data_IF_385938464506
#
_entry.id   IF_385938464506
#
_cell.length_a   1.000
_cell.length_b   1.000
_cell.length_c   1.000
_cell.angle_alpha   90.00
_cell.angle_beta   90.00
_cell.angle_gamma   90.00
#
_symmetry.space_group_name_H-M   'P 1'
#
loop_
_entity.id
_entity.type
_entity.pdbx_description
1 polymer ?
#
# COMPACT_ATOMS: atom_id res chain seq x y z
N UNK A 1 -12.15 7.13 15.27
CA UNK A 1 -12.82 6.76 13.54
C UNK A 1 -13.22 7.99 12.93
N UNK A 2 -12.41 8.28 12.07
CA UNK A 2 -12.82 9.56 11.21
C UNK A 2 -13.43 8.93 9.97
N UNK A 3 -15.03 9.50 9.28
CA UNK A 3 -15.49 9.26 8.53
C UNK A 3 -15.68 10.40 7.12
N UNK A 4 -14.98 10.30 6.06
CA UNK A 4 -15.00 11.02 5.07
C UNK A 4 -15.60 11.02 4.46
N UNK A 5 -16.82 11.64 3.60
CA UNK A 5 -18.36 11.40 2.46
C UNK A 5 -17.81 11.88 1.05
N UNK A 6 -17.88 11.05 0.24
CA UNK A 6 -18.05 11.75 -1.42
C UNK A 6 -18.59 11.27 -1.92
N UNK A 7 -20.27 11.92 -1.73
CA UNK A 7 -21.78 11.89 -1.71
C UNK A 7 -21.49 11.81 -3.97
N UNK A 8 -20.51 12.81 -4.87
CA UNK A 8 -20.57 13.03 -5.92
C UNK A 8 -19.91 11.65 -6.23
N UNK A 9 -19.17 11.24 -5.33
CA UNK A 9 -18.73 10.04 -6.40
C UNK A 9 -19.46 8.63 -5.41
N UNK A 10 -20.31 8.64 -5.03
CA UNK A 10 -20.90 7.16 -4.00
C UNK A 10 -19.84 6.82 -3.47
N UNK A 11 -19.12 7.33 -2.53
CA UNK A 11 -18.45 6.25 -1.57
C UNK A 11 -18.13 7.31 -0.30
N UNK A 12 -17.52 6.55 0.60
CA UNK A 12 -16.77 7.00 1.82
C UNK A 12 -15.79 6.18 2.51
N UNK A 13 -14.79 6.75 2.49
CA UNK A 13 -13.72 6.15 3.64
C UNK A 13 -14.00 6.35 5.23
N UNK A 14 -13.87 5.29 5.36
CA UNK A 14 -13.74 5.43 7.19
C UNK A 14 -12.01 5.07 8.06
N UNK A 15 -11.42 5.71 8.73
CA UNK A 15 -10.29 5.74 8.79
C UNK A 15 -10.35 5.98 10.42
N UNK A 16 -9.11 4.48 10.82
CA UNK A 16 -8.77 5.00 11.90
C UNK A 16 -7.43 5.79 12.76
N UNK A 17 -7.39 6.72 13.54
CA UNK A 17 -6.63 7.48 13.29
C UNK A 17 -5.37 7.11 14.24
N UNK A 18 -5.92 5.93 14.87
CA UNK A 18 -5.22 4.68 16.11
C UNK A 18 -5.13 3.57 15.39
N UNK A 19 -5.02 3.29 14.50
CA UNK A 19 -5.36 1.74 13.56
C UNK A 19 -4.64 2.00 12.49
N UNK A 20 -3.91 1.49 11.46
CA UNK A 20 -3.42 1.06 10.45
C UNK A 20 -3.92 0.86 9.37
N UNK A 21 -5.62 0.98 9.61
CA UNK A 21 -6.15 0.05 8.60
C UNK A 21 -7.77 1.07 8.29
N UNK A 22 -7.81 1.39 6.68
CA UNK A 22 -8.72 2.01 6.09
C UNK A 22 -9.77 1.25 5.45
N UNK A 23 -10.86 1.88 5.49
CA UNK A 23 -11.89 1.18 4.63
C UNK A 23 -12.66 2.13 3.70
N UNK A 24 -13.00 1.67 2.57
CA UNK A 24 -14.01 2.19 1.24
C UNK A 24 -15.02 1.44 1.16
N UNK A 25 -16.35 2.07 1.00
CA UNK A 25 -17.83 1.61 1.27
C UNK A 25 -18.49 2.72 -0.05
N UNK A 26 -19.38 1.72 -0.88
CA UNK A 26 -20.51 2.75 -1.41
C UNK A 26 -21.47 2.79 -0.67
N UNK A 27 -21.74 4.23 -0.83
CA UNK A 27 -22.90 5.20 0.26
C UNK A 27 -24.31 3.99 -0.36
N UNK A 28 -24.64 4.33 -1.81
CA UNK A 28 -26.06 3.66 -1.66
C UNK A 28 -26.17 3.05 -3.68
N UNK A 29 -26.30 1.64 -3.41
CA UNK A 29 -26.96 0.77 -1.90
C UNK A 29 -25.38 0.72 -1.29
N UNK A 30 -25.68 0.59 0.31
CA UNK A 30 -24.33 0.43 1.10
C UNK A 30 -23.61 -0.65 1.07
N UNK A 31 -22.41 -1.01 0.56
CA UNK A 31 -21.88 -2.44 0.51
C UNK A 31 -19.85 -1.88 0.38
N UNK A 32 -19.75 -2.66 1.12
CA UNK A 32 -18.10 -2.49 1.53
C UNK A 32 -17.25 -3.08 0.02
N UNK A 33 -16.42 -2.01 -0.15
CA UNK A 33 -15.80 -2.48 -1.56
C UNK A 33 -13.83 -3.04 -1.39
N UNK A 34 -13.77 -2.47 -0.17
CA UNK A 34 -12.20 -2.93 -0.03
C UNK A 34 -11.54 -2.14 1.37
N UNK A 35 -10.40 -2.09 1.72
CA UNK A 35 -9.85 -1.77 2.49
C UNK A 35 -8.40 -1.60 1.93
N UNK A 36 -7.06 -0.86 2.96
CA UNK A 36 -5.79 -0.98 2.76
C UNK A 36 -5.40 -1.30 4.20
N UNK A 37 -4.57 -1.94 4.36
CA UNK A 37 -3.51 -2.21 6.06
C UNK A 37 -2.54 -2.08 5.72
N UNK A 38 -1.74 -1.10 6.80
CA UNK A 38 -0.65 -0.15 6.57
C UNK A 38 0.03 -0.83 8.03
N UNK A 39 1.57 -0.07 8.32
CA UNK A 39 2.55 -0.13 9.68
C UNK A 39 3.01 0.67 9.36
N UNK A 40 2.72 2.07 10.78
CA UNK A 40 3.43 2.83 10.76
C UNK A 40 4.48 2.56 11.81
N UNK A 41 6.14 2.63 11.66
CA UNK A 41 7.56 2.43 12.99
C UNK A 41 8.25 3.66 12.30
N UNK A 42 9.22 3.64 12.99
CA UNK A 42 10.31 4.60 12.80
C UNK A 42 10.42 5.32 11.40
N UNK A 43 9.60 6.51 11.43
CA UNK A 43 9.55 7.20 10.50
C UNK A 43 9.27 6.54 9.10
N UNK A 44 8.78 5.07 9.21
CA UNK A 44 8.68 4.47 8.03
C UNK A 44 6.86 4.40 7.63
N UNK A 45 6.32 4.36 6.92
CA UNK A 45 5.02 3.53 6.17
C UNK A 45 5.10 2.11 5.69
N UNK A 46 4.92 0.92 5.87
CA UNK A 46 4.82 -0.16 5.44
C UNK A 46 2.95 -0.27 4.95
N UNK A 47 2.80 -0.96 3.40
CA UNK A 47 1.79 -1.14 3.06
C UNK A 47 1.74 -2.35 3.26
N UNK A 48 0.96 -2.98 4.28
CA UNK A 48 0.92 -4.52 4.54
C UNK A 48 -0.14 -5.22 3.38
N UNK A 49 -1.12 -4.84 3.18
CA UNK A 49 -2.30 -5.41 2.47
C UNK A 49 -2.99 -3.99 2.13
N UNK A 50 -3.42 -4.44 0.45
CA UNK A 50 -4.44 -3.50 -0.27
C UNK A 50 -5.29 -4.28 -0.70
N UNK A 51 -6.35 -4.27 -0.80
CA UNK A 51 -7.43 -5.55 -1.31
C UNK A 51 -8.99 -4.83 -1.74
N UNK A 52 -9.10 -5.06 -2.98
CA UNK A 52 -10.65 -4.74 -3.88
C UNK A 52 -11.75 -4.88 -4.11
N UNK A 53 -12.84 -5.45 -3.69
CA UNK A 53 -13.35 -6.95 -3.85
C UNK A 53 -14.06 -6.83 -5.45
N UNK A 54 -13.82 -8.07 -6.03
CA UNK A 54 -14.39 -8.25 -6.78
C UNK A 54 -15.49 -8.76 -7.29
N UNK A 55 -16.25 -9.08 -6.26
CA UNK A 55 -17.48 -9.66 -5.93
C UNK A 55 -18.26 -9.15 -4.78
N UNK A 56 -19.81 -8.84 -5.02
CA UNK A 56 -20.46 -9.48 -6.32
C UNK A 56 -20.52 -8.51 -7.61
N UNK A 57 -19.70 -7.30 -7.40
CA UNK A 57 -19.35 -6.37 -8.20
C UNK A 57 -18.06 -6.02 -8.17
N UNK A 58 -17.26 -6.49 -9.98
CA UNK A 58 -15.95 -5.99 -9.89
C UNK A 58 -15.91 -4.20 -9.34
N UNK A 59 -15.05 -4.17 -8.71
CA UNK A 59 -14.83 -2.31 -8.08
C UNK A 59 -13.18 -2.43 -8.54
N UNK A 60 -12.39 -3.22 -9.01
CA UNK A 60 -10.87 -3.05 -8.99
C UNK A 60 -10.98 -2.06 -10.65
N UNK A 61 -10.48 -0.98 -10.97
CA UNK A 61 -10.13 -0.29 -12.02
C UNK A 61 -10.90 0.97 -11.77
N UNK A 62 -11.40 1.11 -10.96
CA UNK A 62 -12.46 2.27 -10.70
C UNK A 62 -11.68 3.36 -9.97
N UNK A 63 -10.61 3.56 -9.81
CA UNK A 63 -9.64 4.36 -8.78
C UNK A 63 -9.86 4.16 -7.35
N UNK A 64 -10.33 3.04 -6.51
CA UNK A 64 -10.68 2.94 -5.03
C UNK A 64 -9.26 2.62 -4.49
N UNK A 65 -8.84 2.01 -5.50
CA UNK A 65 -7.04 1.54 -4.71
C UNK A 65 -6.45 2.79 -4.91
N UNK A 66 -6.12 3.53 -5.61
CA UNK A 66 -5.42 4.97 -5.78
C UNK A 66 -6.02 6.12 -4.25
N UNK A 67 -7.08 5.80 -4.49
CA UNK A 67 -7.59 6.48 -3.55
C UNK A 67 -7.12 5.94 -1.93
N UNK A 68 -7.53 4.83 -1.35
CA UNK A 68 -6.55 4.11 -0.43
C UNK A 68 -4.99 4.66 -0.45
N UNK A 69 -4.58 4.42 -1.07
CA UNK A 69 -2.97 4.89 -1.50
C UNK A 69 -2.95 6.80 -1.05
N UNK A 70 -3.26 7.32 -2.01
CA UNK A 70 -3.21 8.90 -1.50
C UNK A 70 -3.80 9.24 -0.34
N UNK A 71 -4.79 7.91 0.76
CA UNK A 71 -4.95 8.48 1.49
C UNK A 71 -3.68 7.70 2.69
N UNK A 72 -2.94 7.02 2.61
CA UNK A 72 -1.64 6.79 2.86
C UNK A 72 -0.02 7.73 3.23
N UNK A 73 -0.42 8.12 2.09
CA UNK A 73 0.09 9.83 1.68
C UNK A 73 -0.02 10.91 2.85
N UNK A 74 -1.38 11.33 2.67
CA UNK A 74 -1.83 12.41 4.21
C UNK A 74 -1.33 11.34 5.19
N UNK A 75 -1.79 10.66 5.66
CA UNK A 75 -0.93 9.89 6.50
C UNK A 75 0.13 9.93 7.30
N UNK A 76 0.90 9.74 5.98
CA UNK A 76 2.35 9.75 6.16
C UNK A 76 2.91 11.05 6.00
N UNK A 77 2.33 12.15 5.40
CA UNK A 77 2.55 13.54 5.52
C UNK A 77 2.64 14.17 6.59
N UNK A 78 1.70 13.90 7.41
CA UNK A 78 0.36 14.54 8.60
C UNK A 78 1.59 14.21 10.15
N UNK A 79 2.41 13.42 10.00
CA UNK A 79 3.35 12.08 10.85
C UNK A 79 5.06 12.19 10.75
N UNK A 80 5.06 13.38 10.12
CA UNK A 80 6.40 13.25 9.50
C UNK A 80 7.08 12.28 8.93
N UNK A 81 6.33 11.47 8.26
CA UNK A 81 7.11 9.62 7.93
C UNK A 81 8.12 10.22 6.19
N UNK A 82 8.96 9.90 6.47
CA UNK A 82 9.58 10.36 5.49
C UNK A 82 9.67 9.20 4.14
N UNK A 83 9.33 7.92 4.37
CA UNK A 83 8.76 7.18 2.92
C UNK A 83 7.53 6.52 3.18
N UNK A 84 6.74 5.55 2.11
CA UNK A 84 5.98 5.07 2.10
C UNK A 84 6.52 3.63 1.03
N UNK A 85 6.38 2.22 1.65
CA UNK A 85 6.75 1.05 0.57
C UNK A 85 5.94 0.30 1.26
N UNK A 86 6.45 -1.10 0.36
CA UNK A 86 5.65 -2.62 0.74
C UNK A 86 6.24 -2.82 -0.41
N UNK A 87 5.88 -4.47 -0.96
CA UNK A 87 6.32 -5.94 -1.38
C UNK A 87 4.70 -6.37 -1.85
N UNK A 88 5.44 -6.55 -3.17
CA UNK A 88 4.59 -7.84 -4.08
C UNK A 88 5.62 -8.81 -4.42
N UNK A 89 4.78 -9.99 -5.04
CA UNK A 89 5.04 -10.39 -5.86
C UNK A 89 6.01 -10.09 -6.95
N UNK A 90 6.81 -10.98 -7.07
CA UNK A 90 8.50 -10.64 -8.42
C UNK A 90 7.59 -10.53 -9.80
N UNK A 91 6.66 -11.41 -10.03
CA UNK A 91 5.80 -11.69 -11.41
C UNK A 91 4.51 -10.79 -11.35
N UNK A 92 4.34 -10.16 -10.47
CA UNK A 92 2.64 -9.31 -10.64
C UNK A 92 2.80 -8.24 -11.36
N UNK A 93 3.17 -8.09 -12.99
CA UNK A 93 3.51 -6.97 -13.01
C UNK A 93 1.90 -6.21 -13.43
N UNK A 94 0.98 -6.49 -13.35
CA UNK A 94 -0.20 -5.50 -13.18
C UNK A 94 0.11 -4.86 -11.83
N UNK A 95 -0.05 -5.70 -11.23
CA UNK A 95 0.34 -4.49 -9.22
C UNK A 95 1.26 -3.57 -9.16
N UNK A 96 2.53 -4.23 -10.05
CA UNK A 96 3.54 -3.21 -10.31
C UNK A 96 3.15 -2.14 -10.93
N UNK A 97 2.38 -2.19 -12.19
CA UNK A 97 1.88 -0.96 -12.99
C UNK A 97 1.10 -0.24 -11.88
N UNK A 98 0.14 -0.36 -11.22
CA UNK A 98 -0.93 -0.01 -10.24
C UNK A 98 -0.37 1.15 -9.36
N UNK A 99 1.14 0.31 -8.95
CA UNK A 99 1.90 1.22 -7.83
C UNK A 99 2.48 2.22 -8.67
N UNK A 100 2.79 1.77 -9.55
CA UNK A 100 3.93 3.07 -10.35
C UNK A 100 2.78 3.92 -11.05
N UNK A 101 1.53 3.71 -11.38
CA UNK A 101 0.91 4.65 -11.49
C UNK A 101 0.54 5.40 -10.09
N UNK A 102 0.33 4.95 -9.06
CA UNK A 102 0.46 5.74 -7.75
C UNK A 102 1.61 6.57 -6.98
N UNK A 103 2.93 6.19 -8.31
CA UNK A 103 3.84 7.24 -8.28
C UNK A 103 5.10 6.44 -7.45
N UNK A 104 4.93 5.59 -7.25
CA UNK A 104 5.93 4.51 -6.39
C UNK A 104 7.00 4.03 -7.59
N UNK A 105 8.45 3.99 -7.09
CA UNK A 105 9.21 3.19 -7.93
C UNK A 105 9.53 2.11 -7.39
N UNK A 106 9.65 1.43 -8.01
CA UNK A 106 9.59 -0.53 -8.74
C UNK A 106 11.28 -0.88 -8.73
N UNK A 107 11.74 -2.10 -7.09
CA UNK A 107 12.81 -2.40 -7.13
C UNK A 107 12.62 -3.72 -7.27
N UNK A 108 13.60 -4.74 -8.20
CA UNK A 108 13.19 -6.13 -8.12
C UNK A 108 13.96 -6.71 -7.43
N UNK A 109 14.03 -7.92 -6.56
CA UNK A 109 14.47 -8.57 -5.83
C UNK A 109 14.64 -10.16 -6.16
N UNK A 110 15.48 -10.52 -6.63
CA UNK A 110 15.58 -12.06 -7.64
C UNK A 110 15.16 -12.90 -6.17
N UNK A 111 16.43 -12.03 -5.36
CA UNK A 111 16.95 -13.23 -4.23
C UNK A 111 15.81 -13.85 -3.03
N UNK A 112 14.74 -12.58 -3.08
CA UNK A 112 13.64 -12.66 -2.18
C UNK A 112 12.59 -13.23 -3.05
N UNK A 113 12.24 -13.29 -4.75
CA UNK A 113 11.45 -13.54 -5.52
C UNK A 113 10.14 -12.39 -5.29
N UNK A 114 10.59 -11.20 -4.89
CA UNK A 114 9.60 -10.18 -4.75
C UNK A 114 9.93 -8.54 -5.20
N UNK A 115 8.97 -7.85 -5.40
CA UNK A 115 9.31 -6.57 -5.87
C UNK A 115 8.82 -5.29 -4.82
N UNK A 116 9.70 -4.85 -4.57
CA UNK A 116 9.38 -3.58 -3.75
C UNK A 116 8.71 -2.62 -4.56
N UNK A 117 8.29 -1.88 -3.73
CA UNK A 117 7.28 -0.47 -4.29
C UNK A 117 7.82 0.98 -3.33
N UNK A 118 8.45 1.72 -3.67
CA UNK A 118 9.53 2.76 -2.79
C UNK A 118 8.71 4.22 -3.23
N UNK A 119 8.08 4.71 -2.16
CA UNK A 119 8.09 6.49 -2.66
C UNK A 119 8.55 7.57 -1.59
N UNK A 120 9.34 8.21 -1.62
CA UNK A 120 10.00 9.38 -0.79
C UNK A 120 8.60 10.23 -0.79
N UNK A 121 8.43 10.95 0.75
CA UNK A 121 8.12 12.26 0.81
C UNK A 121 8.80 13.26 1.08
N UNK A 122 10.11 12.78 1.33
CA UNK A 122 10.45 13.88 1.89
C UNK A 122 11.99 13.71 0.70
N UNK A 123 12.66 15.01 -0.01
CA UNK A 123 13.30 14.24 -0.86
C UNK A 123 13.35 13.37 -2.03
N UNK A 124 14.50 13.30 -2.87
CA UNK A 124 14.89 12.29 -3.67
C UNK A 124 15.28 10.90 -2.72
N UNK A 125 14.81 9.70 -3.53
CA UNK A 125 15.68 8.55 -2.92
C UNK A 125 16.56 8.44 -3.85
N UNK A 126 17.77 9.11 -3.05
CA UNK A 126 18.94 9.49 -3.27
C UNK A 126 20.09 7.77 -2.80
N UNK A 127 20.27 7.27 -4.10
CA UNK A 127 20.50 5.43 -4.65
C UNK A 127 19.10 4.05 -4.30
N UNK A 128 20.43 3.28 -4.34
CA UNK A 128 19.32 2.42 -4.16
C UNK A 128 18.55 1.88 -2.97
N UNK A 129 17.80 1.81 -2.44
CA UNK A 129 17.35 1.10 -1.18
C UNK A 129 17.84 -0.05 -0.94
N UNK A 130 18.29 0.08 0.94
CA UNK A 130 18.55 -1.47 1.32
C UNK A 130 17.70 -2.04 1.50
N UNK A 131 17.74 -3.09 0.41
CA UNK A 131 16.97 -3.93 0.48
C UNK A 131 16.65 -5.36 1.20
N UNK A 132 17.83 -5.71 1.87
CA UNK A 132 18.29 -6.54 2.84
C UNK A 132 17.48 -5.66 4.53
N UNK A 133 17.71 -4.66 4.53
CA UNK A 133 17.15 -3.46 6.03
C UNK A 133 15.52 -3.70 5.59
N UNK A 134 14.96 -3.88 3.84
CA UNK A 134 13.04 -3.88 3.84
C UNK A 134 12.90 -4.86 3.87
N UNK A 135 13.02 -6.44 3.76
CA UNK A 135 13.08 -7.80 3.91
C UNK A 135 13.12 -7.86 5.22
N UNK A 136 13.80 -7.70 6.55
CA UNK A 136 13.61 -7.80 7.54
C UNK A 136 13.08 -7.18 8.70
N UNK A 137 12.96 -5.78 8.24
CA UNK A 137 11.91 -5.43 9.02
C UNK A 137 10.19 -5.47 9.07
N UNK A 138 10.01 -5.89 7.10
CA UNK A 138 8.60 -6.77 6.62
C UNK A 138 8.68 -8.28 7.16
N UNK A 139 9.63 -9.07 7.50
CA UNK A 139 9.62 -10.47 8.28
C UNK A 139 10.18 -11.47 7.15
N UNK A 140 10.20 -10.34 6.17
CA UNK A 140 10.59 -11.45 4.74
C UNK A 140 12.38 -12.23 5.78
N UNK A 141 11.73 -13.76 5.56
CA UNK A 141 13.24 -14.60 5.93
C UNK A 141 13.43 -15.37 4.90
N UNK A 142 15.04 -15.46 4.14
CA UNK A 142 15.42 -16.19 3.22
C UNK A 142 14.93 -17.82 4.51
N UNK A 143 14.15 -18.80 3.51
CA UNK A 143 14.02 -20.23 3.94
C UNK A 143 15.29 -20.76 3.34
N UNK A 144 16.13 -20.74 4.22
CA UNK A 144 17.38 -21.47 3.30
C UNK A 144 17.18 -22.81 4.15
N UNK A 145 16.77 -22.82 2.83
CA UNK A 145 16.10 -24.60 2.63
C UNK A 145 16.82 -25.05 1.33
N UNK A 146 17.80 -25.92 0.82
CA UNK A 146 18.23 -26.27 0.28
C UNK A 146 19.84 -26.35 -0.54
N UNK A 147 20.29 -26.45 0.13
CA UNK A 147 21.99 -27.20 -0.32
C UNK A 147 22.80 -27.68 0.10
N UNK A 148 22.08 -29.01 1.13
CA UNK A 148 23.31 -30.29 1.49
C UNK A 148 22.44 -31.34 0.92
#
# INVERSE_FOLDING_TARGET
MLVTEYTSQNYRLKTCTESDHSKIERISPRQYIGYLQMHANDGRLEICDLWIHEEPENFRGKGFGSILINHAFEYASERDIDFVFGHTAFEDHRVHRFYQACGFEIFLDDKHGTAWFIRSLKGELTGEPDIEQLAAISGLKQDISALD
#
